data_IF_434877232351
#
_entry.id   IF_434877232351
#
_cell.length_a   1.000
_cell.length_b   1.000
_cell.length_c   1.000
_cell.angle_alpha   90.00
_cell.angle_beta   90.00
_cell.angle_gamma   90.00
#
_symmetry.space_group_name_H-M   'P 1'
#
loop_
_entity.id
_entity.type
_entity.pdbx_description
1 polymer ?
#
# COMPACT_ATOMS: atom_id res chain seq x y z
N UNK A 1 8.55 23.55 -0.68
CA UNK A 1 8.34 22.04 -0.53
C UNK A 1 9.24 21.05 -1.44
N UNK A 2 9.52 19.59 -0.89
CA UNK A 2 10.56 18.40 -1.44
C UNK A 2 9.48 17.92 -2.35
N UNK A 3 8.06 17.91 -2.14
CA UNK A 3 7.54 16.73 -2.86
C UNK A 3 6.85 17.22 -3.98
N UNK A 4 6.84 17.02 -5.45
CA UNK A 4 6.54 17.87 -6.93
C UNK A 4 5.34 17.48 -7.10
N UNK A 5 5.29 15.92 -6.84
CA UNK A 5 4.05 15.42 -7.16
C UNK A 5 3.78 14.04 -6.19
N UNK A 6 2.26 13.78 -6.06
CA UNK A 6 2.09 13.02 -4.97
C UNK A 6 2.07 11.68 -5.48
N UNK A 7 2.69 10.52 -4.96
CA UNK A 7 3.04 9.21 -5.33
C UNK A 7 2.63 8.72 -4.27
N UNK A 8 2.53 7.09 -5.10
CA UNK A 8 2.23 5.83 -4.15
C UNK A 8 3.32 4.92 -4.86
N UNK A 9 4.44 4.57 -3.64
CA UNK A 9 5.45 3.04 -4.27
C UNK A 9 4.57 1.84 -3.50
N UNK A 10 4.55 0.78 -3.60
CA UNK A 10 3.86 -0.51 -3.75
C UNK A 10 5.20 -1.61 -3.56
N UNK A 11 5.43 -2.36 -2.44
CA UNK A 11 6.12 -2.94 -2.37
C UNK A 11 5.30 -4.45 -2.02
N UNK A 12 5.14 -5.76 -2.70
CA UNK A 12 5.14 -6.95 -2.30
C UNK A 12 6.03 -7.88 -2.04
N UNK A 13 6.53 -8.48 -0.90
CA UNK A 13 7.47 -9.84 -0.27
C UNK A 13 7.17 -10.73 -0.42
N UNK A 14 7.91 -11.72 -1.10
CA UNK A 14 7.88 -13.21 -1.63
C UNK A 14 7.93 -13.90 -0.25
N UNK A 15 8.30 -13.55 0.69
CA UNK A 15 8.90 -13.80 2.08
C UNK A 15 8.82 -12.67 3.18
N UNK A 16 7.61 -12.59 4.22
CA UNK A 16 7.95 -11.33 5.18
C UNK A 16 9.32 -11.41 5.81
N UNK A 17 9.60 -10.05 5.78
CA UNK A 17 11.11 -9.92 6.25
C UNK A 17 11.07 -9.29 7.94
N UNK A 18 12.01 -9.41 8.47
CA UNK A 18 11.85 -9.34 9.71
C UNK A 18 11.77 -7.24 9.94
N UNK A 19 10.84 -6.85 10.13
CA UNK A 19 11.48 -5.05 10.81
C UNK A 19 10.33 -5.20 11.76
N UNK A 20 11.62 -4.54 12.81
CA UNK A 20 11.64 -4.77 14.57
C UNK A 20 10.99 -5.86 15.08
N UNK A 21 9.87 -5.94 15.37
CA UNK A 21 9.63 -6.91 16.18
C UNK A 21 8.48 -7.58 15.55
N UNK A 22 8.35 -7.15 13.93
CA UNK A 22 7.15 -7.69 12.89
C UNK A 22 7.51 -7.86 11.74
N UNK A 23 6.76 -9.25 11.24
CA UNK A 23 7.21 -9.64 10.09
C UNK A 23 6.09 -8.79 8.90
N UNK A 24 7.44 -8.19 7.83
CA UNK A 24 6.25 -7.43 6.51
C UNK A 24 6.72 -7.73 5.37
N UNK A 25 5.43 -8.08 4.78
CA UNK A 25 5.08 -8.93 3.43
C UNK A 25 4.45 -8.09 2.26
N UNK A 26 3.68 -6.85 2.90
CA UNK A 26 3.40 -5.76 1.58
C UNK A 26 3.63 -4.29 2.64
N UNK A 27 4.06 -3.30 1.89
CA UNK A 27 4.75 -2.19 2.21
C UNK A 27 3.61 -0.85 0.99
N UNK A 28 3.49 0.02 2.12
CA UNK A 28 2.63 1.38 1.09
C UNK A 28 3.77 2.50 1.27
N UNK A 29 4.67 3.11 0.50
CA UNK A 29 5.27 4.29 0.75
C UNK A 29 4.41 5.46 -0.18
N UNK A 30 3.88 6.74 0.87
CA UNK A 30 3.19 7.53 0.57
C UNK A 30 4.29 8.85 -0.10
N UNK A 31 4.19 9.45 -0.82
CA UNK A 31 4.94 10.94 -1.07
C UNK A 31 3.65 11.82 -1.63
N UNK A 32 3.46 12.94 -0.62
CA UNK A 32 2.42 13.63 -0.23
C UNK A 32 2.84 15.06 -0.74
N UNK A 33 2.08 15.53 -1.70
CA UNK A 33 1.92 17.19 -1.24
C UNK A 33 1.22 17.47 -0.40
N UNK A 34 1.65 18.46 0.37
CA UNK A 34 0.72 19.17 1.33
C UNK A 34 -0.72 19.71 0.88
N UNK A 35 -0.50 20.09 -0.36
CA UNK A 35 -1.99 20.85 -0.65
C UNK A 35 -3.28 19.26 -0.78
N UNK A 36 -2.96 18.07 -0.24
CA UNK A 36 -3.41 16.85 -0.96
C UNK A 36 -3.65 16.34 0.66
N UNK A 37 -3.59 16.67 1.67
CA UNK A 37 -3.43 15.90 3.14
C UNK A 37 -4.81 15.64 3.23
N UNK A 38 -6.06 16.15 3.54
CA UNK A 38 -7.06 15.71 2.90
C UNK A 38 -7.35 14.14 2.25
N UNK A 39 -7.10 14.26 1.01
CA UNK A 39 -6.58 13.00 0.50
C UNK A 39 -5.99 11.61 1.00
N UNK A 40 -4.79 12.41 2.08
CA UNK A 40 -3.51 11.75 2.56
C UNK A 40 -4.60 10.58 3.36
N UNK A 41 -5.51 11.72 4.08
CA UNK A 41 -6.27 10.38 5.34
C UNK A 41 -7.64 9.59 4.71
N UNK A 42 -8.05 9.83 3.63
CA UNK A 42 -8.63 8.85 3.11
C UNK A 42 -8.20 7.64 2.68
N UNK A 43 -6.65 7.85 2.30
CA UNK A 43 -5.81 6.68 1.61
C UNK A 43 -5.96 6.13 2.71
N UNK A 44 -5.04 6.22 3.68
CA UNK A 44 -4.99 5.92 5.24
C UNK A 44 -6.23 4.95 5.39
N UNK A 45 -7.30 5.54 5.60
CA UNK A 45 -8.40 4.94 6.28
C UNK A 45 -8.97 3.77 5.12
N UNK A 46 -8.82 3.56 3.59
CA UNK A 46 -8.72 2.30 3.06
C UNK A 46 -7.61 1.74 3.19
N UNK A 47 -6.44 1.69 3.15
CA UNK A 47 -5.28 0.88 3.57
C UNK A 47 -5.85 0.53 4.79
N UNK A 48 -5.94 1.12 5.77
CA UNK A 48 -6.21 0.18 7.15
C UNK A 48 -7.46 -0.69 6.92
N UNK A 49 -8.61 0.05 6.32
CA UNK A 49 -9.73 -1.12 6.23
C UNK A 49 -8.94 -2.73 5.12
N UNK A 50 -8.18 -2.33 4.21
CA UNK A 50 -7.65 -3.11 3.34
C UNK A 50 -7.06 -4.13 4.17
N UNK A 51 -6.26 -3.79 5.51
CA UNK A 51 -5.38 -4.68 6.22
C UNK A 51 -6.03 -5.93 6.77
N UNK A 52 -7.29 -5.67 7.09
CA UNK A 52 -7.87 -6.19 8.31
C UNK A 52 -8.63 -7.77 7.06
N UNK A 53 -8.34 -7.28 6.01
CA UNK A 53 -8.87 -8.76 5.15
C UNK A 53 -7.39 -9.23 4.94
N UNK A 54 -7.11 -10.54 5.44
CA UNK A 54 -6.51 -11.28 5.50
C UNK A 54 -6.14 -12.09 4.48
N UNK A 55 -7.44 -12.71 3.54
CA UNK A 55 -7.54 -13.24 2.35
C UNK A 55 -7.19 -12.36 1.26
N UNK A 56 -7.15 -10.96 1.11
CA UNK A 56 -7.28 -9.90 0.34
C UNK A 56 -5.56 -9.58 0.03
N UNK A 57 -5.44 -9.25 1.56
CA UNK A 57 -3.42 -9.33 1.66
C UNK A 57 -2.48 -10.30 1.14
N UNK A 58 -3.31 -11.80 1.14
CA UNK A 58 -2.44 -12.89 0.80
C UNK A 58 -2.62 -12.65 -0.87
N UNK A 59 -4.30 -12.21 -1.26
CA UNK A 59 -4.23 -12.04 -2.89
C UNK A 59 -3.43 -10.96 -3.83
N UNK A 60 -3.27 -10.07 -2.78
CA UNK A 60 -2.17 -9.04 -3.35
C UNK A 60 -0.73 -9.40 -3.06
N UNK A 61 -0.36 -9.79 -2.24
CA UNK A 61 0.92 -10.51 -1.59
C UNK A 61 1.64 -11.85 -2.75
N UNK A 62 0.76 -12.42 -3.50
CA UNK A 62 0.91 -13.30 -4.43
C UNK A 62 0.93 -13.36 -5.87
N UNK A 63 0.39 -12.07 -6.18
CA UNK A 63 -0.05 -11.13 -7.83
C UNK A 63 1.72 -10.58 -8.17
N UNK A 64 1.87 -10.87 -9.20
CA UNK A 64 3.28 -10.85 -9.86
C UNK A 64 2.72 -10.18 -10.99
N UNK A 65 1.56 -9.94 -11.44
CA UNK A 65 1.22 -9.00 -12.86
C UNK A 65 0.82 -7.36 -12.27
N UNK A 66 1.45 -6.60 -12.43
CA UNK A 66 1.20 -5.20 -11.61
C UNK A 66 -0.22 -4.71 -12.50
N UNK A 67 -0.93 -4.58 -13.63
CA UNK A 67 -2.44 -4.49 -13.57
C UNK A 67 -3.59 -5.41 -13.08
N UNK A 68 -2.81 -6.69 -12.78
CA UNK A 68 -3.57 -6.97 -12.33
C UNK A 68 -4.25 -7.04 -10.90
N UNK A 69 -2.42 -6.85 -9.87
CA UNK A 69 -2.22 -5.91 -8.48
C UNK A 69 -2.83 -4.98 -8.16
N UNK A 70 -3.42 -3.80 -9.63
CA UNK A 70 -3.87 -2.69 -9.66
C UNK A 70 -5.76 -2.69 -9.86
N UNK A 71 -5.94 -3.81 -10.19
CA UNK A 71 -7.51 -4.13 -10.34
C UNK A 71 -8.16 -4.62 -9.13
N UNK A 72 -7.41 -4.96 -8.45
CA UNK A 72 -7.66 -5.75 -6.94
C UNK A 72 -7.92 -4.42 -6.04
N UNK A 73 -7.19 -3.29 -6.06
CA UNK A 73 -7.60 -1.90 -5.48
C UNK A 73 -8.39 -1.12 -6.25
N UNK A 74 -9.08 -1.36 -7.48
CA UNK A 74 -9.71 -0.67 -7.92
C UNK A 74 -10.99 -1.05 -7.49
N UNK A 75 -11.93 0.11 -6.75
CA UNK A 75 -13.39 -0.41 -6.22
C UNK A 75 -14.58 0.10 -7.24
#
# INVERSE_FOLDING_TARGET
KLIKQSAIAIATLKEPLDWGSEKVSLVFMLAVKHEDQNMTKQLFQELSSLSEQPAFIQKLTKETNVMKFLSYLDY
#
